data_IF_033944866001
#
_entry.id   IF_033944866001
#
_cell.length_a   1.000
_cell.length_b   1.000
_cell.length_c   1.000
_cell.angle_alpha   90.00
_cell.angle_beta   90.00
_cell.angle_gamma   90.00
#
_symmetry.space_group_name_H-M   'P 1'
#
loop_
_entity.id
_entity.type
_entity.pdbx_description
1 polymer ?
#
# COMPACT_ATOMS: atom_id res chain seq x y z
N UNK A 1 25.50 10.02 -12.82
CA UNK A 1 25.49 9.67 -11.52
C UNK A 1 25.02 10.67 -11.00
N UNK A 2 23.86 10.99 -10.68
CA UNK A 2 22.88 11.80 -8.98
C UNK A 2 23.74 11.54 -7.49
N UNK A 3 24.63 12.77 -7.32
CA UNK A 3 25.33 12.56 -6.01
C UNK A 3 24.13 13.01 -5.25
N UNK A 4 23.90 12.44 -3.95
CA UNK A 4 23.09 13.18 -3.03
C UNK A 4 23.42 13.51 -1.29
N UNK A 5 22.93 14.39 -0.35
CA UNK A 5 23.78 14.45 0.02
C UNK A 5 22.80 13.44 1.22
N UNK A 6 23.83 13.10 2.81
CA UNK A 6 23.72 12.36 3.76
C UNK A 6 24.04 13.63 4.76
N UNK A 7 22.57 13.38 5.47
CA UNK A 7 22.02 14.13 6.99
C UNK A 7 22.48 13.45 8.25
N UNK A 8 22.94 13.62 9.07
CA UNK A 8 22.82 13.19 10.52
C UNK A 8 21.06 13.02 10.70
N UNK A 9 20.75 12.72 12.51
CA UNK A 9 19.69 13.31 12.62
C UNK A 9 18.94 14.38 13.30
N UNK A 10 20.30 15.03 13.50
CA UNK A 10 19.73 16.50 14.03
C UNK A 10 19.76 17.49 12.58
N UNK A 11 19.64 16.63 11.19
CA UNK A 11 19.47 17.67 9.71
C UNK A 11 20.94 18.16 9.35
N UNK A 12 21.82 17.78 9.95
CA UNK A 12 23.65 18.37 9.61
C UNK A 12 23.89 17.66 8.35
N UNK A 13 24.34 18.27 7.39
CA UNK A 13 25.22 17.26 6.10
C UNK A 13 25.93 16.76 6.43
N UNK A 14 26.37 15.96 6.52
CA UNK A 14 27.64 14.80 7.14
C UNK A 14 29.00 14.62 5.78
N UNK A 15 27.95 14.31 4.70
CA UNK A 15 28.80 14.09 3.13
C UNK A 15 27.88 13.92 2.32
N UNK A 16 28.44 13.46 1.12
CA UNK A 16 27.63 12.72 0.25
C UNK A 16 27.60 11.30 -0.12
N UNK A 17 26.33 10.62 -1.34
CA UNK A 17 26.86 9.62 -1.48
C UNK A 17 26.33 9.55 -3.21
N UNK A 18 27.18 8.54 -4.08
CA UNK A 18 26.57 8.26 -5.40
C UNK A 18 25.38 7.22 -5.23
N UNK A 19 24.09 7.77 -5.97
CA UNK A 19 23.41 6.60 -6.13
C UNK A 19 23.41 5.60 -7.72
N UNK A 20 23.00 4.67 -7.57
CA UNK A 20 23.19 3.70 -8.75
C UNK A 20 22.07 4.08 -9.98
N UNK A 21 22.57 4.69 -11.14
CA UNK A 21 21.52 5.35 -12.13
C UNK A 21 20.83 4.02 -12.82
N UNK A 22 21.05 2.92 -12.34
CA UNK A 22 20.06 1.62 -12.78
C UNK A 22 19.22 1.53 -11.83
N UNK A 23 19.03 1.65 -10.76
CA UNK A 23 17.97 1.93 -9.61
C UNK A 23 17.57 3.21 -9.70
N UNK A 24 17.93 4.26 -9.60
CA UNK A 24 17.56 5.75 -9.21
C UNK A 24 17.74 6.47 -10.29
N UNK A 25 18.11 5.96 -11.67
CA UNK A 25 18.18 6.90 -12.66
C UNK A 25 17.49 6.45 -13.72
N UNK A 26 16.31 5.51 -13.83
CA UNK A 26 15.99 5.44 -14.69
C UNK A 26 14.28 5.89 -15.34
N UNK A 27 14.13 6.51 -16.29
CA UNK A 27 13.13 6.62 -16.98
C UNK A 27 12.08 5.77 -15.90
N UNK A 28 10.85 6.86 -15.13
CA UNK A 28 9.74 6.39 -14.41
C UNK A 28 8.78 5.80 -15.62
N UNK A 29 8.31 4.33 -15.28
CA UNK A 29 7.30 3.59 -16.14
C UNK A 29 5.89 3.68 -15.48
N UNK A 30 4.98 4.63 -15.93
CA UNK A 30 3.56 4.94 -14.51
C UNK A 30 2.83 3.60 -15.02
N UNK A 31 2.74 3.19 -15.91
CA UNK A 31 1.68 2.11 -16.25
C UNK A 31 2.69 0.29 -15.56
N UNK A 32 3.91 0.35 -15.47
CA UNK A 32 4.49 -0.80 -14.35
C UNK A 32 3.95 -0.32 -12.99
N UNK A 33 4.11 0.78 -12.14
CA UNK A 33 3.60 1.09 -11.32
C UNK A 33 2.10 0.89 -11.08
N UNK A 34 1.07 1.68 -11.61
CA UNK A 34 -0.14 1.17 -11.87
C UNK A 34 -0.50 -0.04 -11.72
N UNK A 35 -0.12 -0.76 -12.27
CA UNK A 35 -0.35 -2.50 -12.77
C UNK A 35 0.20 -2.87 -11.24
N UNK A 36 1.07 -2.64 -10.46
CA UNK A 36 1.44 -3.24 -8.73
C UNK A 36 0.45 -2.78 -8.14
N UNK A 37 0.23 -1.39 -8.03
CA UNK A 37 -0.42 -0.58 -6.77
C UNK A 37 -1.90 -1.94 -7.50
N UNK A 38 -2.61 -1.48 -8.25
CA UNK A 38 -3.62 -2.35 -8.20
C UNK A 38 -3.47 -3.75 -7.88
N UNK A 39 -2.78 -3.90 -8.60
CA UNK A 39 -2.62 -5.90 -8.26
C UNK A 39 -2.84 -5.99 -6.00
N UNK A 40 -1.42 -4.77 -6.01
CA UNK A 40 -1.56 -4.92 -4.21
C UNK A 40 -2.73 -4.37 -3.46
N UNK A 41 -3.70 -3.78 -4.04
CA UNK A 41 -5.03 -3.40 -4.25
C UNK A 41 -6.04 -4.27 -3.90
N UNK A 42 -6.04 -5.45 -5.31
CA UNK A 42 -6.79 -6.36 -5.39
C UNK A 42 -6.65 -7.75 -4.30
N UNK A 43 -4.95 -7.91 -4.15
CA UNK A 43 -5.00 -8.64 -3.00
C UNK A 43 -5.09 -8.60 -1.77
N UNK A 44 -5.07 -7.25 -1.46
CA UNK A 44 -5.72 -7.04 0.24
C UNK A 44 -7.32 -7.06 -0.01
N UNK A 45 -7.79 -7.31 -0.91
CA UNK A 45 -10.00 -7.82 -0.78
C UNK A 45 -9.77 -8.87 -0.53
N UNK A 46 -10.53 -8.99 0.90
CA UNK A 46 -10.83 -10.25 1.63
C UNK A 46 -11.87 -11.16 0.79
N UNK A 47 -12.65 -10.34 0.02
CA UNK A 47 -13.69 -11.30 -0.78
C UNK A 47 -14.96 -11.93 -0.39
N UNK A 48 -15.70 -11.56 0.71
CA UNK A 48 -16.37 -11.97 1.80
C UNK A 48 -17.76 -11.81 1.60
N UNK A 49 -17.83 -11.02 0.51
CA UNK A 49 -19.22 -10.57 0.31
C UNK A 49 -20.35 -11.49 -0.19
N UNK A 50 -21.33 -11.60 0.65
CA UNK A 50 -22.42 -12.42 -0.18
C UNK A 50 -23.36 -12.12 0.67
N UNK A 51 -24.37 -12.35 -0.52
CA UNK A 51 -26.18 -11.83 -0.73
C UNK A 51 -27.03 -13.42 -0.88
N UNK A 52 -28.18 -13.73 -0.37
CA UNK A 52 -28.84 -14.73 -1.01
C UNK A 52 -29.64 -13.69 -2.36
N UNK A 53 -29.26 -15.30 -3.23
CA UNK A 53 -30.49 -15.27 -4.57
C UNK A 53 -31.61 -15.55 -4.00
N UNK A 54 -33.02 -15.36 -5.12
CA UNK A 54 -34.39 -15.65 -4.73
C UNK A 54 -34.46 -17.44 -4.21
N UNK A 55 -33.77 -17.69 -5.18
CA UNK A 55 -33.45 -19.77 -5.20
C UNK A 55 -33.13 -19.89 -3.50
N UNK A 56 -32.14 -19.37 -2.88
CA UNK A 56 -31.54 -19.34 -1.74
C UNK A 56 -32.50 -18.90 -0.04
N UNK A 57 -32.87 -17.63 -0.48
CA UNK A 57 -33.91 -17.41 0.49
C UNK A 57 -35.18 -18.34 1.03
N UNK A 58 -35.02 -18.37 2.27
CA UNK A 58 -36.15 -19.18 2.72
C UNK A 58 -37.52 -18.49 2.46
N UNK A 59 -38.59 -19.52 2.07
CA UNK A 59 -40.25 -19.37 2.20
C UNK A 59 -40.30 -19.33 1.10
N UNK A 60 -41.64 -18.87 0.28
CA UNK A 60 -42.59 -18.73 -0.52
C UNK A 60 -42.28 -19.80 -1.54
N UNK A 61 -42.55 -20.81 -1.18
CA UNK A 61 -42.97 -21.99 -1.77
C UNK A 61 -44.43 -22.38 -2.51
N UNK A 62 -45.79 -21.16 -1.93
CA UNK A 62 -46.51 -20.65 -2.54
C UNK A 62 -47.03 -19.98 -3.20
N UNK A 63 -47.79 -19.94 -4.13
CA UNK A 63 -48.32 -18.96 -5.11
C UNK A 63 -48.86 -17.65 -4.08
N UNK A 64 -48.64 -16.39 -3.98
CA UNK A 64 -49.25 -15.55 -2.87
C UNK A 64 -50.67 -15.45 -3.46
N UNK A 65 -51.28 -15.14 -4.73
CA UNK A 65 -52.54 -15.48 -5.22
C UNK A 65 -52.92 -15.88 -6.37
N UNK A 66 -54.49 -16.31 -7.10
CA UNK A 66 -54.75 -16.69 -8.06
C UNK A 66 -54.28 -15.57 -9.02
N UNK A 67 -54.03 -16.01 -10.33
CA UNK A 67 -53.31 -14.74 -11.39
C UNK A 67 -54.40 -13.56 -11.62
N UNK A 68 -56.10 -13.80 -11.71
CA UNK A 68 -57.04 -13.05 -12.05
C UNK A 68 -58.04 -13.18 -11.11
N UNK A 69 -58.32 -12.21 -10.97
CA UNK A 69 -60.01 -11.95 -9.88
C UNK A 69 -59.46 -11.12 -9.07
N UNK A 70 -58.06 -10.89 -8.28
CA UNK A 70 -57.87 -10.56 -6.85
C UNK A 70 -58.04 -8.94 -6.91
N UNK A 71 -57.38 -8.35 -8.24
CA UNK A 71 -57.21 -6.84 -8.67
C UNK A 71 -55.82 -6.92 -8.26
N UNK A 72 -55.26 -7.04 -7.48
CA UNK A 72 -53.79 -7.36 -7.81
C UNK A 72 -52.53 -7.83 -8.57
N UNK A 73 -52.03 -6.99 -8.77
CA UNK A 73 -50.76 -7.34 -10.00
C UNK A 73 -50.15 -9.42 -9.62
N UNK A 74 -49.90 -9.60 -10.61
CA UNK A 74 -49.72 -10.90 -11.21
C UNK A 74 -48.21 -11.01 -10.54
N UNK A 75 -48.16 -11.80 -9.28
CA UNK A 75 -47.32 -12.75 -8.32
C UNK A 75 -46.70 -14.00 -8.95
N UNK A 76 -45.67 -14.23 -8.72
CA UNK A 76 -45.20 -16.03 -8.96
C UNK A 76 -44.56 -16.53 -7.52
N UNK A 77 -43.64 -15.32 -6.50
CA UNK A 77 -43.60 -15.98 -5.13
C UNK A 77 -42.84 -14.39 -4.55
N UNK A 78 -43.41 -14.90 -3.19
CA UNK A 78 -43.02 -13.52 -2.15
C UNK A 78 -41.13 -13.41 -2.00
N UNK A 79 -40.51 -14.41 -2.33
CA UNK A 79 -38.90 -14.52 -2.17
C UNK A 79 -38.47 -13.54 -3.97
N UNK A 80 -39.19 -13.00 -4.77
CA UNK A 80 -38.83 -11.88 -6.15
C UNK A 80 -38.03 -10.82 -5.39
N UNK A 81 -37.30 -10.93 -6.44
CA UNK A 81 -36.62 -9.42 -5.82
C UNK A 81 -37.76 -7.72 -5.39
N UNK A 82 -38.49 -8.18 -6.52
CA UNK A 82 -39.52 -7.06 -6.18
C UNK A 82 -40.00 -6.64 -4.79
N UNK A 83 -39.69 -8.05 -3.80
CA UNK A 83 -40.30 -7.99 -2.74
C UNK A 83 -40.04 -7.60 -1.70
N UNK A 84 -40.17 -6.78 -0.30
CA UNK A 84 -39.51 -7.08 1.00
C UNK A 84 -39.14 -8.37 1.16
N UNK A 85 -37.84 -8.35 1.70
CA UNK A 85 -37.05 -9.46 2.44
C UNK A 85 -36.99 -10.50 1.41
N UNK A 86 -37.33 -10.02 -0.68
CA UNK A 86 -37.20 -11.38 -1.69
C UNK A 86 -35.49 -11.26 -1.66
N UNK A 87 -35.23 -12.29 -2.66
CA UNK A 87 -33.90 -12.25 -3.21
C UNK A 87 -32.98 -11.23 -3.79
N UNK A 88 -32.12 -10.94 -3.83
CA UNK A 88 -31.16 -10.19 -5.01
C UNK A 88 -31.05 -11.58 -6.68
N UNK A 89 -31.39 -10.41 -7.25
CA UNK A 89 -30.96 -10.68 -8.77
C UNK A 89 -29.70 -11.49 -9.09
N UNK A 90 -28.66 -10.88 -9.06
CA UNK A 90 -26.87 -10.31 -8.95
C UNK A 90 -26.57 -11.02 -7.77
N UNK A 91 -26.46 -11.55 -6.97
CA UNK A 91 -26.05 -11.86 -5.68
C UNK A 91 -24.45 -11.70 -5.59
N UNK A 92 -23.96 -10.77 -4.66
CA UNK A 92 -22.57 -11.20 -4.98
C UNK A 92 -22.12 -12.44 -4.02
N UNK A 93 -21.15 -12.93 -4.32
CA UNK A 93 -20.63 -14.11 -3.95
C UNK A 93 -19.50 -13.82 -3.48
N UNK A 94 -19.01 -14.84 -2.49
CA UNK A 94 -17.36 -15.00 -2.00
C UNK A 94 -16.88 -15.42 -3.33
N UNK A 95 -15.52 -14.80 -3.37
CA UNK A 95 -14.71 -14.97 -4.47
C UNK A 95 -12.92 -14.27 -3.89
N UNK A 96 -12.18 -14.94 -4.36
CA UNK A 96 -10.86 -14.50 -4.73
C UNK A 96 -10.73 -13.27 -5.52
N UNK A 97 -9.76 -12.44 -5.42
CA UNK A 97 -9.38 -11.31 -6.07
C UNK A 97 -8.16 -11.22 -6.65
N UNK A 98 -7.34 -12.18 -5.86
CA UNK A 98 -6.06 -11.99 -5.65
C UNK A 98 -5.51 -12.61 -7.55
N UNK A 99 -4.15 -11.82 -7.71
CA UNK A 99 -3.85 -12.32 -9.15
C UNK A 99 -1.91 -12.00 -8.79
N UNK A 100 -1.35 -12.54 -9.82
CA UNK A 100 0.50 -12.66 -9.66
C UNK A 100 0.55 -11.66 -10.68
N UNK A 101 1.45 -11.02 -10.69
CA UNK A 101 2.20 -10.19 -11.87
C UNK A 101 3.67 -11.14 -12.03
N UNK A 102 4.13 -10.36 -12.92
CA UNK A 102 5.38 -10.54 -13.54
C UNK A 102 6.67 -10.24 -12.40
N UNK A 103 7.55 -10.81 -12.45
CA UNK A 103 8.59 -10.71 -11.05
C UNK A 103 9.53 -9.26 -11.88
N UNK A 104 9.54 -9.33 -13.48
CA UNK A 104 10.36 -8.49 -14.49
C UNK A 104 9.71 -6.79 -14.04
N UNK A 105 7.88 -6.87 -14.20
CA UNK A 105 7.37 -5.72 -14.42
C UNK A 105 7.28 -5.35 -12.72
N UNK A 106 7.19 -5.77 -11.74
CA UNK A 106 7.86 -5.57 -9.84
C UNK A 106 8.45 -5.08 -9.67
N UNK A 107 9.80 -5.29 -10.61
CA UNK A 107 11.25 -4.42 -10.06
C UNK A 107 11.59 -3.20 -11.29
N UNK A 108 10.70 -3.39 -12.27
CA UNK A 108 10.89 -2.18 -13.40
C UNK A 108 9.88 -0.90 -12.35
N UNK A 109 8.79 -1.42 -11.74
CA UNK A 109 7.91 -0.42 -10.82
C UNK A 109 8.91 -0.12 -9.65
N UNK A 110 9.54 -0.77 -8.97
CA UNK A 110 9.78 -0.61 -7.63
C UNK A 110 11.45 0.29 -8.03
N UNK A 111 12.00 0.16 -9.55
CA UNK A 111 13.25 0.86 -9.74
C UNK A 111 12.65 2.04 -10.21
N UNK A 112 11.19 2.17 -11.31
CA UNK A 112 10.42 3.53 -11.36
C UNK A 112 10.30 4.33 -9.95
N UNK A 113 9.81 3.78 -9.04
CA UNK A 113 8.73 4.18 -7.98
C UNK A 113 10.73 5.58 -7.08
N UNK A 114 11.38 4.76 -7.23
CA UNK A 114 12.66 5.34 -6.34
C UNK A 114 13.11 6.16 -7.20
N UNK A 115 13.35 6.27 -8.53
CA UNK A 115 13.97 7.12 -9.43
C UNK A 115 12.80 8.17 -9.52
N UNK A 116 11.55 7.99 -9.57
CA UNK A 116 11.15 9.31 -8.94
C UNK A 116 10.91 10.24 -7.95
N UNK A 117 11.02 9.24 -6.84
CA UNK A 117 11.33 9.79 -5.64
C UNK A 117 12.68 11.04 -5.48
N UNK A 118 13.71 10.68 -6.19
CA UNK A 118 14.89 10.72 -6.41
C UNK A 118 14.62 12.01 -6.78
N UNK A 119 14.35 11.80 -8.85
CA UNK A 119 13.85 13.29 -9.03
C UNK A 119 13.38 14.57 -8.46
N UNK A 120 12.30 13.99 -7.89
CA UNK A 120 11.63 14.94 -6.48
C UNK A 120 12.11 15.45 -5.72
N UNK A 121 13.82 14.85 -5.11
CA UNK A 121 13.99 15.25 -4.34
C UNK A 121 13.36 15.31 -2.94
N UNK A 122 12.46 13.81 -3.01
CA UNK A 122 11.75 13.70 -1.77
C UNK A 122 12.77 12.63 -1.46
N UNK A 123 13.59 12.11 -1.57
CA UNK A 123 14.39 10.90 -1.24
C UNK A 123 15.54 11.27 -0.12
N UNK A 124 15.66 11.34 1.06
CA UNK A 124 16.40 11.95 1.95
C UNK A 124 17.14 10.53 2.74
N UNK A 125 18.73 10.77 2.47
CA UNK A 125 19.47 9.81 3.01
C UNK A 125 20.31 10.38 4.36
N UNK A 126 20.13 9.42 5.57
CA UNK A 126 20.43 9.68 6.80
C UNK A 126 21.89 8.45 6.91
N UNK A 127 22.56 9.26 7.86
CA UNK A 127 24.18 8.23 8.27
C UNK A 127 23.62 6.93 9.09
N UNK A 128 22.82 7.27 9.97
CA UNK A 128 22.50 6.22 10.55
C UNK A 128 21.37 6.46 11.50
N UNK A 129 20.22 5.55 11.59
CA UNK A 129 19.20 6.03 12.36
C UNK A 129 19.59 5.06 13.52
N UNK A 130 19.84 5.79 14.93
CA UNK A 130 20.03 4.75 16.03
C UNK A 130 19.41 6.01 17.23
N UNK A 131 18.66 4.93 17.92
CA UNK A 131 17.88 5.44 19.17
C UNK A 131 18.17 4.15 20.26
N UNK A 132 18.88 5.14 21.55
CA UNK A 132 19.08 4.48 23.31
C UNK A 132 17.58 4.19 23.46
N UNK A 133 16.36 4.84 23.45
CA UNK A 133 15.05 4.35 24.30
C UNK A 133 14.28 4.20 22.94
N UNK A 134 12.88 3.50 23.39
CA UNK A 134 11.85 3.89 22.70
C UNK A 134 10.96 4.73 22.97
N UNK A 135 10.80 6.24 22.77
CA UNK A 135 10.46 7.49 22.20
C UNK A 135 9.38 7.71 20.84
N UNK A 136 8.39 8.45 21.15
CA UNK A 136 7.52 8.83 19.80
C UNK A 136 8.46 10.22 19.62
N UNK A 137 8.13 11.24 21.16
CA UNK A 137 8.49 12.36 20.78
C UNK A 137 10.18 12.44 20.04
N UNK A 138 10.93 11.59 20.72
CA UNK A 138 12.66 12.32 19.89
C UNK A 138 12.52 11.73 18.08
N UNK A 139 11.70 10.64 18.35
CA UNK A 139 11.54 10.50 16.57
C UNK A 139 10.87 11.35 15.85
N UNK A 140 9.97 12.43 16.20
CA UNK A 140 9.16 13.27 16.02
C UNK A 140 9.90 14.54 15.10
N UNK A 141 10.69 14.82 16.44
CA UNK A 141 12.21 15.80 16.54
C UNK A 141 13.23 15.54 15.61
N UNK A 142 13.64 14.10 15.19
CA UNK A 142 14.21 13.69 13.71
C UNK A 142 13.50 13.68 12.50
N UNK A 143 12.69 13.54 12.31
CA UNK A 143 11.79 13.82 10.71
C UNK A 143 11.47 15.06 10.69
N UNK A 144 11.37 16.18 11.73
CA UNK A 144 11.37 17.38 11.80
C UNK A 144 12.67 18.07 11.15
N UNK A 145 13.37 17.92 12.12
CA UNK A 145 15.07 18.06 11.84
C UNK A 145 15.41 18.13 10.39
N UNK A 146 15.09 16.79 9.97
CA UNK A 146 15.66 16.51 8.36
C UNK A 146 14.18 17.13 7.70
N UNK A 147 13.21 17.65 7.99
CA UNK A 147 12.21 18.40 7.42
C UNK A 147 11.14 17.65 6.06
N UNK A 148 10.97 16.45 7.41
CA UNK A 148 9.79 15.68 6.73
C UNK A 148 8.57 15.68 7.18
N UNK A 149 7.81 16.46 6.23
CA UNK A 149 6.49 17.06 6.62
C UNK A 149 5.81 16.43 6.05
N UNK A 150 4.59 15.09 7.00
CA UNK A 150 3.41 14.41 6.26
C UNK A 150 4.35 13.24 6.67
N UNK A 151 3.65 12.52 5.46
CA UNK A 151 3.71 10.67 5.05
C UNK A 151 5.29 10.54 4.64
N UNK A 152 5.97 9.58 5.52
CA UNK A 152 6.89 9.19 5.66
C UNK A 152 7.34 7.79 5.51
N UNK A 153 8.03 6.82 4.65
CA UNK A 153 8.57 5.70 5.04
C UNK A 153 10.09 5.87 5.11
N UNK A 154 10.78 4.72 6.47
CA UNK A 154 11.80 4.93 6.94
C UNK A 154 12.28 3.42 6.32
N UNK A 155 13.50 3.46 5.82
CA UNK A 155 14.06 2.01 5.65
C UNK A 155 15.13 2.09 6.36
N UNK A 156 14.89 1.33 7.38
CA UNK A 156 16.47 0.86 7.78
C UNK A 156 17.53 -0.10 7.29
N UNK A 157 18.16 -0.70 7.34
CA UNK A 157 19.57 -1.93 7.01
C UNK A 157 18.89 -3.36 7.64
N UNK A 158 18.41 -3.32 9.06
CA UNK A 158 17.57 -4.57 9.91
C UNK A 158 16.80 -3.54 10.48
N UNK A 159 15.85 -4.99 11.27
CA UNK A 159 14.65 -4.75 11.91
C UNK A 159 14.95 -4.50 13.32
N UNK A 160 15.01 -3.03 13.22
CA UNK A 160 15.39 -2.06 14.79
C UNK A 160 13.94 -2.28 15.31
N UNK A 161 14.06 -2.86 16.86
CA UNK A 161 12.59 -3.08 17.77
C UNK A 161 12.18 -1.07 18.34
N UNK A 162 13.67 -1.28 18.75
CA UNK A 162 13.62 0.45 19.40
C UNK A 162 12.71 1.85 18.14
N UNK A 163 13.46 1.42 16.72
CA UNK A 163 13.13 2.59 15.73
C UNK A 163 11.39 2.40 15.36
N UNK A 164 11.15 0.95 15.50
CA UNK A 164 9.77 0.68 14.83
C UNK A 164 8.94 0.99 15.94
N UNK A 165 8.98 0.30 17.34
CA UNK A 165 8.39 1.00 18.29
C UNK A 165 7.89 2.37 19.03
N UNK A 166 9.21 3.33 18.01
CA UNK A 166 9.45 4.46 18.38
C UNK A 166 7.97 5.44 17.42
N UNK A 167 8.37 5.12 16.20
CA UNK A 167 7.66 5.34 14.81
C UNK A 167 6.40 5.08 14.57
N UNK A 168 5.79 3.48 14.75
CA UNK A 168 4.70 3.32 14.37
C UNK A 168 3.35 4.25 15.18
N UNK A 169 3.87 4.69 16.50
CA UNK A 169 2.31 5.59 16.97
C UNK A 169 2.28 7.33 15.96
N UNK A 170 3.43 7.66 15.20
CA UNK A 170 3.10 8.33 14.39
C UNK A 170 2.22 8.45 12.98
N UNK A 171 1.13 9.06 13.00
CA UNK A 171 0.04 9.05 11.59
C UNK A 171 1.17 9.01 10.27
N UNK A 172 1.31 8.14 9.47
CA UNK A 172 1.41 8.19 8.25
C UNK A 172 2.97 8.41 7.76
N UNK A 173 3.85 7.55 9.39
CA UNK A 173 5.24 6.76 9.56
C UNK A 173 4.83 5.83 9.26
N UNK A 174 5.23 4.86 8.03
CA UNK A 174 6.03 3.35 8.33
C UNK A 174 7.22 3.27 8.09
N UNK A 175 7.54 2.08 8.81
CA UNK A 175 9.07 1.62 9.01
C UNK A 175 9.18 0.28 7.91
N UNK A 176 10.29 0.16 7.31
CA UNK A 176 10.41 -1.03 6.63
C UNK A 176 12.00 -1.28 6.49
N UNK A 177 12.17 -2.41 6.38
CA UNK A 177 13.89 -2.91 6.20
C UNK A 177 13.99 -2.55 4.41
N UNK A 178 15.15 -2.77 4.06
CA UNK A 178 16.05 -2.47 2.75
C UNK A 178 15.52 -4.06 1.58
N UNK A 179 15.37 -4.85 2.19
CA UNK A 179 14.74 -6.49 1.50
C UNK A 179 13.23 -6.28 1.19
N UNK A 180 12.36 -5.41 2.07
CA UNK A 180 11.00 -5.99 1.76
C UNK A 180 10.14 -4.29 1.23
N UNK A 181 10.90 -3.74 0.61
CA UNK A 181 10.35 -2.65 -0.39
C UNK A 181 8.70 -2.64 -0.89
N UNK A 182 8.02 -1.82 -0.11
CA UNK A 182 6.55 -2.23 -1.40
C UNK A 182 6.97 -0.81 -2.26
N UNK A 183 5.94 -1.07 -3.73
CA UNK A 183 5.96 0.00 -4.34
C UNK A 183 4.63 0.91 -3.87
N UNK A 184 3.97 0.47 -3.46
CA UNK A 184 2.58 0.96 -2.81
C UNK A 184 3.02 1.59 -1.82
N UNK A 185 4.04 1.03 -0.18
CA UNK A 185 3.81 2.27 0.19
C UNK A 185 4.80 3.20 0.22
N UNK A 186 6.07 2.82 -0.83
CA UNK A 186 6.74 4.54 -1.34
C UNK A 186 5.76 5.43 -1.67
N UNK A 187 5.10 5.28 -3.04
CA UNK A 187 3.77 5.48 -4.34
C UNK A 187 2.88 6.64 -2.66
N UNK A 188 2.52 6.34 -1.45
CA UNK A 188 1.51 6.65 -0.61
C UNK A 188 2.39 7.71 -0.10
N UNK A 189 3.96 7.28 0.70
CA UNK A 189 4.38 8.61 1.34
C UNK A 189 4.84 9.42 0.31
N UNK A 190 4.73 10.81 1.05
CA UNK A 190 5.72 11.72 0.50
C UNK A 190 7.47 11.56 0.32
N UNK A 191 7.72 11.42 1.20
CA UNK A 191 9.05 10.96 1.28
C UNK A 191 9.53 10.13 1.92
N UNK A 192 10.70 9.23 1.55
CA UNK A 192 11.48 8.27 1.70
C UNK A 192 12.57 8.41 2.23
N UNK A 193 12.81 7.99 3.35
CA UNK A 193 14.07 8.30 4.26
C UNK A 193 14.74 6.91 4.42
N UNK A 194 15.97 6.85 4.18
CA UNK A 194 17.05 5.94 4.17
C UNK A 194 18.36 6.08 4.56
N UNK A 195 18.43 5.13 5.76
CA UNK A 195 19.51 4.78 6.39
C UNK A 195 20.58 4.76 5.15
N UNK A 196 22.21 4.98 5.18
CA UNK A 196 22.89 5.10 4.16
C UNK A 196 23.62 3.06 4.18
N UNK A 197 23.86 2.35 5.15
CA UNK A 197 23.57 1.11 5.32
C UNK A 197 22.42 0.48 4.22
N UNK A 198 20.89 1.00 4.70
CA UNK A 198 20.13 0.32 3.97
C UNK A 198 19.99 0.85 2.32
N UNK A 199 20.58 2.05 2.34
CA UNK A 199 21.02 2.19 0.44
C UNK A 199 21.83 1.04 0.13
N UNK A 200 22.49 0.72 0.28
CA UNK A 200 23.91 -0.26 0.18
C UNK A 200 23.29 -1.62 0.14
N UNK A 201 22.40 -2.12 0.58
CA UNK A 201 21.58 -3.33 0.40
C UNK A 201 20.77 -3.07 -0.55
N UNK A 202 19.90 -2.04 -0.79
CA UNK A 202 19.05 -1.81 -1.83
C UNK A 202 19.59 -1.79 -2.93
N UNK A 203 20.62 -1.02 -3.18
CA UNK A 203 21.67 -1.64 -4.50
C UNK A 203 22.08 -3.00 -4.67
N UNK A 204 21.99 -4.05 -3.89
CA UNK A 204 22.53 -5.56 -3.57
C UNK A 204 21.35 -6.03 -4.54
N UNK A 205 20.20 -6.11 -3.50
CA UNK A 205 19.33 -6.91 -3.66
C UNK A 205 18.29 -6.34 -4.81
N UNK A 206 18.67 -5.07 -5.22
CA UNK A 206 17.32 -4.80 -6.47
C UNK A 206 18.10 -3.96 -7.93
N UNK A 207 19.81 -4.26 -7.73
CA UNK A 207 20.66 -4.15 -9.08
C UNK A 207 20.06 -4.93 -10.01
#
# INVERSE_FOLDING_TARGET
MSSMKVLNMAGAEVGTVELNDEIFGITPNPVAVHEVVKNHLANCRQGTQSALTRAEVSGGGRKPWRPTGTGHARQGSTRAPQWTHGGIVFAPKPRDYSYVLNKKVKRLALKSVLSAKAAEGKLVVIDSIKMDAIKTADFRKFLSAVKVDGKAVVVTPEVDNVIVKSARNIPGVLTTVANILSVYGIINAQYLVVDQAALAKIEEVYA
#
